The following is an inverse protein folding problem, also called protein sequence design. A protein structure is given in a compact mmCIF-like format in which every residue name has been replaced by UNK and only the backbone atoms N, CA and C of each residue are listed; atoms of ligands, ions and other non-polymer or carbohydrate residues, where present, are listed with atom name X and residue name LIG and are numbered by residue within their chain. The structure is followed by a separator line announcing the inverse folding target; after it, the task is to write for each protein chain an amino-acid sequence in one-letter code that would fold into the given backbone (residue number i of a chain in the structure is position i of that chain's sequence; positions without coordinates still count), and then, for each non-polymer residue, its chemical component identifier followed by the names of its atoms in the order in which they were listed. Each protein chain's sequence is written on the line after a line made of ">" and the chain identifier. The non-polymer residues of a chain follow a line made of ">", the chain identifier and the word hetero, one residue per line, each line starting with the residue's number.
data_IF_714422471782
#
_entry.id   IF_714422471782
#
_cell.length_a   1.000
_cell.length_b   1.000
_cell.length_c   1.000
_cell.angle_alpha   90.00
_cell.angle_beta   90.00
_cell.angle_gamma   90.00
#
_symmetry.space_group_name_H-M   'P 1'
#
loop_
_entity.id
_entity.type
_entity.pdbx_description
1 polymer ?
#
# COMPACT_ATOMS: atom_id res chain seq x y z
N UNK A 1 -6.24 -15.78 -21.81
CA UNK A 1 -6.70 -14.14 -20.96
C UNK A 1 -5.62 -13.83 -20.92
N UNK A 2 -4.74 -12.58 -21.93
CA UNK A 2 -3.64 -12.17 -21.73
C UNK A 2 -3.10 -11.43 -21.07
N UNK A 3 -2.13 -11.93 -20.24
CA UNK A 3 -1.22 -11.34 -19.09
C UNK A 3 -0.80 -10.21 -19.40
N UNK A 4 -1.04 -8.76 -19.34
CA UNK A 4 -0.61 -7.43 -19.83
C UNK A 4 0.24 -7.05 -18.90
N UNK A 5 1.61 -7.94 -18.57
CA UNK A 5 2.79 -6.76 -18.06
C UNK A 5 2.80 -5.31 -18.82
N UNK A 6 2.98 -4.60 -18.12
CA UNK A 6 3.24 -3.36 -18.35
C UNK A 6 4.76 -2.68 -18.25
N UNK A 7 5.35 -2.83 -18.77
CA UNK A 7 7.06 -2.56 -18.90
C UNK A 7 7.49 -1.18 -18.95
N UNK A 8 7.79 -0.60 -17.91
CA UNK A 8 8.22 0.83 -17.66
C UNK A 8 9.61 1.29 -18.09
N UNK A 9 9.93 2.27 -18.70
CA UNK A 9 11.29 2.63 -18.89
C UNK A 9 11.71 3.89 -18.33
N UNK A 10 12.75 3.79 -16.99
CA UNK A 10 13.14 4.73 -16.47
C UNK A 10 14.15 4.81 -16.81
N UNK A 11 15.02 6.02 -16.94
CA UNK A 11 15.99 6.86 -17.97
C UNK A 11 17.26 6.40 -16.82
N UNK A 12 18.27 5.47 -17.09
CA UNK A 12 19.72 4.82 -16.32
C UNK A 12 19.34 3.81 -15.22
N UNK A 13 18.12 2.92 -14.86
CA UNK A 13 18.01 2.22 -14.16
C UNK A 13 17.53 0.98 -14.44
N UNK A 14 17.72 -0.07 -13.98
CA UNK A 14 17.25 -1.65 -14.33
C UNK A 14 16.02 -1.89 -14.20
N UNK A 15 15.16 -1.72 -15.46
CA UNK A 15 13.72 -1.78 -15.72
C UNK A 15 13.33 -2.51 -14.75
N UNK A 16 12.07 -1.57 -14.05
CA UNK A 16 11.19 -2.40 -13.26
C UNK A 16 9.71 -2.84 -13.78
N UNK A 17 9.75 -4.16 -13.61
CA UNK A 17 8.42 -4.56 -14.15
C UNK A 17 7.12 -4.63 -13.41
N UNK A 18 5.70 -4.54 -13.56
CA UNK A 18 5.13 -4.25 -12.29
C UNK A 18 3.90 -5.33 -13.04
N UNK A 19 3.58 -6.24 -12.38
CA UNK A 19 2.27 -7.55 -12.69
C UNK A 19 1.39 -7.74 -11.52
N UNK A 20 0.10 -8.43 -11.88
CA UNK A 20 -0.47 -9.06 -10.37
C UNK A 20 0.08 -10.54 -9.83
N UNK A 21 0.12 -10.55 -8.84
CA UNK A 21 1.12 -11.65 -8.42
C UNK A 21 -0.66 -12.89 -8.21
N UNK A 22 0.20 -13.90 -8.14
CA UNK A 22 -0.81 -15.38 -8.16
C UNK A 22 -0.28 -15.85 -6.72
N UNK A 23 -1.40 -16.66 -6.20
CA UNK A 23 -1.50 -17.28 -4.78
C UNK A 23 -0.41 -18.01 -4.74
N UNK A 24 -0.13 -18.84 -5.52
CA UNK A 24 1.29 -19.69 -5.08
C UNK A 24 2.21 -19.06 -5.49
N UNK A 25 2.63 -17.99 -5.68
CA UNK A 25 3.81 -17.11 -5.34
C UNK A 25 4.21 -16.03 -4.59
N UNK A 26 2.94 -16.04 -3.60
CA UNK A 26 2.94 -15.38 -2.50
C UNK A 26 3.39 -16.27 -1.37
N UNK A 27 5.02 -16.35 -1.05
CA UNK A 27 5.63 -17.32 -0.26
C UNK A 27 6.14 -16.17 0.46
N UNK A 28 7.58 -16.69 1.33
CA UNK A 28 8.59 -16.53 1.98
C UNK A 28 9.94 -15.97 1.08
N UNK A 29 9.87 -16.35 0.20
CA UNK A 29 11.14 -16.61 -0.93
C UNK A 29 11.08 -15.44 -2.13
N UNK A 30 9.50 -15.15 -2.31
CA UNK A 30 8.91 -13.93 -2.96
C UNK A 30 9.75 -12.50 -2.23
N UNK A 31 9.62 -12.31 -0.61
CA UNK A 31 10.59 -11.29 -0.04
C UNK A 31 12.04 -11.47 0.54
N UNK A 32 12.75 -12.36 -0.16
CA UNK A 32 13.98 -12.78 0.41
C UNK A 32 14.84 -11.61 0.54
N UNK A 33 14.71 -10.74 -0.58
CA UNK A 33 15.54 -9.33 -1.19
C UNK A 33 14.40 -8.07 -0.71
N UNK A 34 13.32 -8.19 -0.30
CA UNK A 34 12.85 -7.12 0.39
C UNK A 34 12.99 -6.78 1.71
N UNK A 35 13.67 -5.41 1.80
CA UNK A 35 13.83 -4.56 2.98
C UNK A 35 12.71 -3.97 3.37
N UNK A 36 11.96 -4.22 4.29
CA UNK A 36 11.37 -3.28 5.03
C UNK A 36 11.92 -2.78 6.74
N UNK A 37 12.33 -1.70 6.05
CA UNK A 37 13.15 -0.95 7.45
C UNK A 37 12.66 0.79 7.16
N UNK A 38 11.97 0.95 8.31
CA UNK A 38 11.71 2.46 7.79
C UNK A 38 12.14 2.79 9.56
N UNK A 39 13.10 4.35 9.40
CA UNK A 39 13.27 5.01 10.36
C UNK A 39 12.47 6.32 10.23
N UNK A 40 11.50 6.53 11.63
CA UNK A 40 10.55 7.57 11.86
C UNK A 40 11.02 8.22 12.75
N UNK A 41 11.30 9.45 12.53
CA UNK A 41 11.15 10.67 13.45
C UNK A 41 10.17 11.65 13.93
N UNK A 42 8.93 11.48 13.16
CA UNK A 42 8.11 12.76 13.41
C UNK A 42 6.65 11.92 13.17
N UNK A 43 5.40 11.97 13.75
CA UNK A 43 4.25 11.37 13.27
C UNK A 43 3.31 12.31 13.40
N UNK A 44 2.30 12.47 12.29
CA UNK A 44 0.66 13.22 12.57
C UNK A 44 -0.10 12.18 14.18
N UNK A 45 -0.14 13.47 14.63
CA UNK A 45 -1.20 12.98 16.39
C UNK A 45 -2.34 13.84 16.34
N UNK A 46 -3.75 13.11 16.43
CA UNK A 46 -4.68 14.16 16.36
C UNK A 46 -4.65 14.63 18.19
N UNK A 47 -4.68 16.14 18.16
CA UNK A 47 -4.84 16.63 19.48
C UNK A 47 -6.09 17.70 19.13
N UNK A 48 -7.30 17.23 20.03
CA UNK A 48 -7.94 18.35 20.02
C UNK A 48 -8.79 18.24 19.07
N UNK A 49 -8.89 17.45 18.31
CA UNK A 49 -9.71 17.45 16.68
C UNK A 49 -8.99 18.08 15.25
N UNK A 50 -7.56 18.88 15.99
CA UNK A 50 -6.87 18.72 14.53
C UNK A 50 -5.68 18.07 14.65
N UNK A 51 -5.12 17.83 12.95
CA UNK A 51 -3.79 16.78 13.09
C UNK A 51 -2.75 17.77 13.29
N UNK A 52 -1.89 17.07 14.11
CA UNK A 52 -0.53 17.99 14.67
C UNK A 52 0.59 17.23 14.70
N UNK A 53 1.95 17.78 13.83
CA UNK A 53 3.54 16.66 14.12
C UNK A 53 3.95 17.13 15.41
N UNK A 54 4.39 15.64 15.67
CA UNK A 54 5.23 15.16 17.29
C UNK A 54 6.23 14.57 16.41
N UNK A 55 7.22 14.89 17.27
CA UNK A 55 8.46 14.11 17.59
C UNK A 55 8.19 12.54 18.42
N UNK A 56 8.34 11.28 17.86
CA UNK A 56 7.73 10.28 17.81
C UNK A 56 8.94 9.07 17.66
N UNK A 57 10.19 9.25 17.40
CA UNK A 57 11.24 8.21 16.82
C UNK A 57 10.93 6.81 17.49
N UNK A 58 11.43 5.53 16.19
CA UNK A 58 11.10 4.51 15.93
C UNK A 58 11.56 4.49 14.71
N UNK A 59 11.94 2.99 14.86
CA UNK A 59 11.99 2.29 13.35
C UNK A 59 11.23 1.00 13.25
N UNK A 60 10.54 1.31 12.05
CA UNK A 60 9.45 0.40 11.96
C UNK A 60 10.00 -1.09 10.48
N UNK A 61 10.07 -1.94 11.37
CA UNK A 61 11.58 -3.06 10.78
C UNK A 61 10.41 -4.41 10.91
N UNK A 62 10.23 -5.37 9.82
CA UNK A 62 9.37 -6.36 9.97
C UNK A 62 10.15 -7.63 10.72
N UNK A 63 9.66 -8.06 11.19
CA UNK A 63 10.16 -9.88 11.88
C UNK A 63 9.64 -10.96 10.96
N UNK A 64 10.00 -11.86 11.38
CA UNK A 64 9.37 -13.32 10.42
C UNK A 64 7.86 -13.26 10.53
N UNK A 65 7.83 -13.32 12.02
CA UNK A 65 5.99 -13.26 12.17
C UNK A 65 5.28 -12.03 11.18
N UNK A 66 5.83 -10.78 11.10
CA UNK A 66 5.61 -9.89 10.22
C UNK A 66 4.89 -10.23 8.51
N UNK A 67 6.27 -10.89 8.33
CA UNK A 67 5.79 -11.53 7.04
C UNK A 67 5.25 -12.30 7.08
N UNK A 68 5.16 -13.65 7.72
CA UNK A 68 3.99 -14.55 7.59
C UNK A 68 2.64 -14.14 7.73
N UNK A 69 2.32 -13.21 8.58
CA UNK A 69 1.05 -12.74 8.62
C UNK A 69 1.06 -11.40 7.04
N UNK A 70 1.81 -11.00 6.68
CA UNK A 70 1.20 -10.03 5.38
C UNK A 70 1.22 -11.73 4.27
N UNK A 71 2.06 -12.49 4.08
CA UNK A 71 1.75 -13.64 3.65
C UNK A 71 0.28 -14.08 3.27
N UNK A 72 -0.11 -14.31 4.36
CA UNK A 72 -1.41 -15.40 4.91
C UNK A 72 -2.46 -14.05 4.21
N UNK A 73 -2.46 -12.58 4.79
CA UNK A 73 -3.37 -11.56 4.10
C UNK A 73 -3.28 -11.75 2.42
N UNK A 74 -2.02 -11.26 1.97
CA UNK A 74 -2.21 -10.78 0.35
C UNK A 74 -2.15 -12.38 -0.31
N UNK A 75 -2.40 -14.18 0.28
CA UNK A 75 -2.98 -14.88 -0.09
C UNK A 75 -4.63 -14.72 -0.03
N UNK A 76 -4.68 -14.44 1.28
CA UNK A 76 -6.47 -14.09 0.71
C UNK A 76 -7.14 -13.09 0.22
N UNK A 77 -6.08 -11.65 -0.01
CA UNK A 77 -6.67 -10.94 -0.82
C UNK A 77 -6.61 -11.79 -2.48
N UNK A 78 -5.85 -12.68 -2.63
CA UNK A 78 -6.09 -12.80 -4.34
C UNK A 78 -7.21 -13.91 -3.89
N UNK A 79 -7.20 -14.87 -3.04
CA UNK A 79 -8.25 -16.22 -2.87
C UNK A 79 -9.82 -15.13 -3.26
N UNK A 80 -9.87 -14.53 -2.53
CA UNK A 80 -11.10 -13.19 -2.44
C UNK A 80 -11.42 -12.58 -3.61
N UNK A 81 -10.39 -12.41 -4.46
CA UNK A 81 -10.84 -11.76 -6.00
C UNK A 81 -10.08 -10.43 -5.63
N UNK A 82 -9.19 -9.86 -4.65
CA UNK A 82 -9.00 -8.32 -4.78
C UNK A 82 -7.73 -8.44 -5.57
N UNK A 83 -6.50 -7.93 -5.31
CA UNK A 83 -5.63 -7.62 -6.42
C UNK A 83 -4.53 -7.62 -5.23
N UNK A 84 -3.19 -8.19 -5.55
CA UNK A 84 -1.53 -8.02 -5.62
C UNK A 84 -0.85 -7.57 -6.67
N UNK A 85 -0.32 -6.27 -6.50
CA UNK A 85 0.53 -5.94 -7.14
C UNK A 85 2.17 -6.26 -7.16
N UNK A 86 3.28 -6.48 -8.07
CA UNK A 86 4.20 -6.90 -7.39
C UNK A 86 5.13 -5.68 -8.52
N UNK A 87 6.25 -5.11 -8.14
CA UNK A 87 6.93 -4.22 -8.76
C UNK A 87 8.37 -5.37 -8.42
N UNK A 88 8.91 -5.45 -10.01
CA UNK A 88 10.31 -6.12 -9.95
C UNK A 88 11.22 -5.60 -10.29
N UNK A 89 12.49 -5.51 -9.75
CA UNK A 89 13.64 -5.31 -10.39
C UNK A 89 14.75 -5.85 -10.06
N UNK A 90 15.02 -6.53 -11.78
CA UNK A 90 16.30 -7.50 -11.66
C UNK A 90 15.93 -8.96 -11.22
N UNK A 91 14.51 -9.23 -11.15
CA UNK A 91 13.67 -10.16 -10.65
C UNK A 91 13.35 -10.55 -9.55
N UNK A 92 13.84 -9.70 -9.02
CA UNK A 92 13.60 -9.33 -7.33
C UNK A 92 12.33 -8.83 -6.99
N UNK A 93 11.54 -9.08 -5.78
CA UNK A 93 10.48 -7.97 -5.29
C UNK A 93 11.14 -6.81 -4.95
N UNK A 94 10.62 -5.52 -5.17
CA UNK A 94 11.03 -4.36 -4.39
C UNK A 94 10.07 -3.01 -4.39
N UNK A 95 8.77 -3.89 -4.88
CA UNK A 95 7.62 -2.92 -4.24
C UNK A 95 6.11 -4.30 -4.39
N UNK A 96 5.30 -3.77 -3.84
CA UNK A 96 3.86 -4.27 -3.75
C UNK A 96 2.75 -3.40 -3.46
N UNK A 97 1.57 -3.95 -3.69
CA UNK A 97 0.22 -3.20 -3.16
C UNK A 97 -0.81 -4.18 -3.06
N UNK A 98 -1.56 -3.76 -2.57
CA UNK A 98 -2.55 -5.29 -2.51
C UNK A 98 -3.94 -4.28 -2.09
N UNK A 99 -5.02 -4.64 -3.23
CA UNK A 99 -6.51 -4.34 -3.03
C UNK A 99 -7.26 -5.58 -2.88
N UNK A 100 -8.42 -4.92 -1.61
CA UNK A 100 -9.76 -5.75 -1.44
C UNK A 100 -10.61 -5.54 -1.82
N UNK A 101 -11.09 -6.55 -2.91
CA UNK A 101 -12.39 -6.63 -3.66
C UNK A 101 -13.57 -6.17 -2.58
N UNK A 102 -13.69 -6.43 -1.51
CA UNK A 102 -14.78 -5.95 -0.43
C UNK A 102 -15.25 -4.59 -0.18
N UNK A 103 -16.36 -4.59 -0.62
CA UNK A 103 -16.96 -2.86 -0.85
C UNK A 103 -17.60 -2.89 0.74
N UNK A 104 -16.78 -1.42 1.35
CA UNK A 104 -17.68 -0.77 2.24
C UNK A 104 -18.00 0.45 2.20
N UNK A 105 -18.90 1.25 3.18
CA UNK A 105 -18.83 2.57 3.34
C UNK A 105 -20.02 2.94 2.49
N UNK A 106 -21.03 1.85 2.54
CA UNK A 106 -22.35 2.85 1.49
C UNK A 106 -22.24 3.39 0.52
N UNK A 107 -22.70 4.44 0.39
CA UNK A 107 -23.09 5.20 -0.71
C UNK A 107 -21.43 5.79 -1.07
N UNK A 108 -20.25 5.58 -0.36
CA UNK A 108 -18.43 5.54 -0.76
C UNK A 108 -18.09 4.62 -1.34
N UNK A 109 -18.91 3.49 -1.85
CA UNK A 109 -18.39 2.11 -1.96
C UNK A 109 -16.41 2.20 -1.98
N UNK A 110 -16.56 2.34 -1.21
CA UNK A 110 -14.79 2.03 -0.53
C UNK A 110 -14.16 0.55 -1.28
N UNK A 111 -13.06 0.20 -1.86
CA UNK A 111 -11.89 -0.62 -2.07
C UNK A 111 -10.98 -0.32 -0.93
N UNK A 112 -10.54 -1.24 -0.21
CA UNK A 112 -9.52 -0.94 0.93
C UNK A 112 -8.04 -1.16 -0.17
N UNK A 113 -7.50 -0.14 0.18
CA UNK A 113 -5.99 -0.17 -0.30
C UNK A 113 -5.18 -0.73 0.90
N UNK A 114 -5.13 -2.32 1.78
CA UNK A 114 -4.39 -2.96 2.21
C UNK A 114 -3.18 -2.71 2.23
N UNK A 115 -2.67 -2.75 1.75
CA UNK A 115 -0.95 -2.53 1.39
C UNK A 115 -0.31 -1.70 0.27
N UNK A 116 0.54 -0.71 0.64
CA UNK A 116 1.61 -0.54 -0.05
C UNK A 116 3.19 0.10 0.46
N UNK A 117 3.98 -0.95 -0.43
CA UNK A 117 5.31 -0.87 0.50
C UNK A 117 5.93 -0.79 -0.56
N UNK A 118 7.41 -0.11 -0.40
CA UNK A 118 8.39 -0.19 -1.16
C UNK A 118 9.68 -0.34 -0.37
N UNK A 119 11.16 -1.22 -1.01
CA UNK A 119 11.93 -1.67 -0.33
C UNK A 119 12.68 -0.58 -0.24
N UNK A 120 13.56 -0.46 0.80
CA UNK A 120 13.97 0.84 1.49
C UNK A 120 15.04 0.96 0.27
N UNK A 121 15.61 0.10 -0.31
CA UNK A 121 16.78 0.71 -1.49
C UNK A 121 16.25 0.70 -2.92
N UNK A 122 14.86 0.89 -2.53
CA UNK A 122 14.12 1.64 -4.07
C UNK A 122 13.31 2.25 -3.69
N UNK A 123 12.93 2.98 -2.59
CA UNK A 123 12.21 4.59 -2.29
C UNK A 123 12.92 5.51 -3.24
N UNK A 124 11.66 6.30 -3.55
CA UNK A 124 11.79 7.50 -4.15
C UNK A 124 12.48 7.50 -5.60
N UNK A 125 12.59 6.04 -6.18
CA UNK A 125 12.66 6.18 -7.39
C UNK A 125 11.18 5.89 -8.42
N UNK A 126 10.06 6.36 -7.78
CA UNK A 126 8.44 6.63 -8.69
C UNK A 126 7.72 5.05 -8.06
N UNK A 127 8.17 4.17 -7.57
CA UNK A 127 7.82 2.52 -7.26
C UNK A 127 6.19 3.08 -6.75
N UNK A 128 6.39 3.30 -5.46
CA UNK A 128 5.21 3.33 -4.72
C UNK A 128 4.20 4.33 -5.84
N UNK A 129 4.67 5.02 -6.23
CA UNK A 129 3.75 6.15 -7.51
C UNK A 129 2.75 5.43 -8.18
N UNK A 130 3.32 4.67 -9.04
CA UNK A 130 3.29 3.54 -9.99
C UNK A 130 1.97 2.51 -9.70
N UNK A 131 2.80 1.57 -8.16
CA UNK A 131 1.39 0.55 -8.02
C UNK A 131 0.88 1.57 -7.30
N UNK A 132 0.26 2.63 -7.01
CA UNK A 132 -0.64 3.37 -6.18
C UNK A 132 -1.31 3.56 -7.01
N UNK A 133 -1.41 3.97 -8.94
CA UNK A 133 -1.80 4.49 -9.65
C UNK A 133 -2.74 3.18 -10.39
N UNK A 134 -1.89 2.07 -10.51
CA UNK A 134 -2.45 0.75 -10.94
C UNK A 134 -2.88 0.45 -9.91
N UNK A 135 -3.29 -0.14 -8.99
CA UNK A 135 -4.07 -0.09 -7.82
C UNK A 135 -5.24 0.67 -7.61
N UNK A 136 -5.50 1.78 -8.43
CA UNK A 136 -6.27 2.92 -8.52
C UNK A 136 -7.11 2.49 -9.27
N UNK A 137 -6.65 2.40 -10.80
CA UNK A 137 -7.22 1.87 -12.29
C UNK A 137 -7.97 0.95 -11.87
N UNK A 138 -7.05 -0.53 -11.01
CA UNK A 138 -7.93 -1.52 -11.40
C UNK A 138 -9.01 -1.43 -10.19
N UNK A 139 -8.84 -0.83 -8.91
CA UNK A 139 -10.09 -0.73 -8.18
C UNK A 139 -11.41 -0.16 -9.11
N UNK A 140 -11.06 1.14 -9.80
CA UNK A 140 -11.99 2.08 -10.81
C UNK A 140 -12.81 1.35 -11.86
N UNK A 141 -12.01 0.09 -12.13
CA UNK A 141 -12.90 -1.11 -13.39
C UNK A 141 -13.39 -2.01 -12.79
N UNK A 142 -13.73 -2.14 -11.50
CA UNK A 142 -14.33 -3.22 -10.51
C UNK A 142 -15.38 -2.15 -9.86
N UNK A 143 -15.78 -0.94 -10.37
CA UNK A 143 -17.12 0.14 -9.60
C UNK A 143 -16.53 0.38 -8.70
N UNK A 144 -15.56 0.33 -8.11
CA UNK A 144 -15.28 1.26 -6.56
C UNK A 144 -15.27 2.83 -6.85
N UNK A 145 -16.12 3.49 -5.92
CA UNK A 145 -16.13 4.92 -6.08
C UNK A 145 -14.56 5.47 -5.28
N UNK A 146 -13.73 5.10 -4.79
CA UNK A 146 -13.13 5.64 -4.04
C UNK A 146 -11.70 4.43 -3.44
N UNK A 147 -10.63 4.78 -3.52
CA UNK A 147 -9.56 3.98 -2.26
C UNK A 147 -9.97 4.70 -0.73
N UNK A 148 -9.64 3.74 0.15
CA UNK A 148 -9.37 3.37 1.55
C UNK A 148 -8.34 3.24 1.52
N UNK A 149 -7.63 3.85 2.69
CA UNK A 149 -6.25 3.78 2.84
C UNK A 149 -5.61 4.10 4.59
N UNK A 150 -5.96 3.07 5.52
CA UNK A 150 -5.47 3.30 7.01
C UNK A 150 -3.79 3.52 6.61
N UNK A 151 -3.47 4.78 6.90
CA UNK A 151 -2.19 4.94 6.58
C UNK A 151 -1.11 5.07 7.68
N UNK A 152 0.02 4.49 7.87
CA UNK A 152 0.94 5.29 8.98
C UNK A 152 0.70 6.27 9.29
N UNK A 153 1.60 7.09 10.29
CA UNK A 153 1.15 8.30 10.74
C UNK A 153 2.22 8.64 10.55
N UNK A 154 3.41 8.16 10.14
CA UNK A 154 4.56 9.43 9.63
C UNK A 154 4.91 10.08 8.75
N UNK A 155 5.35 11.26 9.06
CA UNK A 155 5.21 12.31 7.87
C UNK A 155 5.82 11.88 6.64
N UNK A 156 6.47 10.86 6.65
CA UNK A 156 6.82 10.82 4.96
C UNK A 156 5.82 9.79 4.54
N UNK A 157 4.82 8.92 5.23
CA UNK A 157 3.73 8.36 4.41
C UNK A 157 3.09 9.15 4.19
N UNK A 158 2.10 10.32 5.11
CA UNK A 158 1.48 10.93 5.03
C UNK A 158 1.93 11.93 3.78
N UNK A 159 3.27 12.66 3.58
CA UNK A 159 3.42 13.25 2.51
C UNK A 159 3.55 12.57 1.00
N UNK A 160 3.47 11.09 1.01
CA UNK A 160 3.52 10.26 -0.21
C UNK A 160 2.01 10.40 -0.48
N UNK A 161 1.00 10.11 0.53
CA UNK A 161 -0.55 9.73 0.24
C UNK A 161 -0.99 11.36 -0.21
N UNK A 162 -0.85 12.56 0.23
CA UNK A 162 -1.20 14.22 -0.06
C UNK A 162 -0.58 14.14 -1.47
N UNK A 163 0.65 13.77 -1.73
CA UNK A 163 1.00 13.50 -2.98
C UNK A 163 0.45 13.37 -4.25
N UNK A 164 -0.27 12.12 -3.77
CA UNK A 164 -1.45 11.47 -4.80
C UNK A 164 -2.42 12.11 -5.04
N UNK A 165 -2.88 12.81 -4.27
CA UNK A 165 -4.29 13.89 -4.04
C UNK A 165 -5.42 12.85 -3.20
N UNK A 166 -4.61 11.92 -1.75
CA UNK A 166 -5.66 11.89 -0.81
C UNK A 166 -5.80 12.91 0.15
N UNK A 167 -6.92 12.50 0.81
CA UNK A 167 -7.26 13.32 1.71
C UNK A 167 -8.14 12.86 3.05
N UNK A 168 -8.39 13.13 3.99
CA UNK A 168 -9.21 12.65 5.16
C UNK A 168 -10.16 11.93 4.74
N UNK A 169 -10.69 10.59 4.80
CA UNK A 169 -11.92 10.01 4.45
C UNK A 169 -12.99 10.30 5.39
N UNK A 170 -14.05 10.63 4.20
CA UNK A 170 -15.47 11.21 4.76
C UNK A 170 -15.95 9.92 6.09
N UNK A 171 -15.80 8.99 5.39
CA UNK A 171 -16.49 7.42 6.36
C UNK A 171 -14.93 6.70 7.09
N UNK A 172 -14.75 6.68 8.27
CA UNK A 172 -14.15 5.62 8.66
C UNK A 172 -14.44 4.75 8.83
N UNK A 173 -13.18 3.69 8.06
CA UNK A 173 -13.78 1.95 8.78
C UNK A 173 -13.33 1.52 9.82
N UNK A 174 -14.06 1.31 11.38
CA UNK A 174 -13.63 1.06 12.64
C UNK A 174 -12.80 0.25 12.77
N UNK A 175 -12.85 -0.93 11.43
CA UNK A 175 -12.36 -2.09 12.28
C UNK A 175 -10.43 -1.56 12.20
N UNK A 176 -10.10 -0.77 11.07
CA UNK A 176 -8.88 -0.08 11.44
C UNK A 176 -8.85 0.58 11.88
N UNK A 177 -9.58 1.31 12.69
CA UNK A 177 -9.38 2.38 13.68
C UNK A 177 -8.77 2.20 14.89
N UNK A 178 -10.09 0.52 15.19
CA UNK A 178 -9.58 0.07 16.77
C UNK A 178 -8.01 -0.64 16.48
N UNK A 179 -7.95 -1.30 15.29
CA UNK A 179 -6.27 -2.08 15.46
C UNK A 179 -5.36 -1.12 15.10
N UNK A 180 -5.51 -0.39 14.32
CA UNK A 180 -4.32 1.54 14.41
C UNK A 180 -5.18 2.08 14.83
N UNK A 181 -4.88 2.81 15.95
CA UNK A 181 -5.66 4.07 16.31
C UNK A 181 -4.82 5.52 16.07
N UNK A 182 -3.56 5.12 15.40
CA UNK A 182 -2.96 6.44 15.55
C UNK A 182 -2.63 6.43 14.09
N UNK A 183 -3.31 5.47 12.75
CA UNK A 183 -3.29 5.90 11.18
C UNK A 183 -4.13 6.99 11.10
N UNK A 184 -3.65 7.49 10.17
CA UNK A 184 -4.60 8.39 9.17
C UNK A 184 -4.92 7.54 8.28
N UNK A 185 -6.63 8.04 8.91
CA UNK A 185 -7.39 7.40 7.62
C UNK A 185 -8.06 8.24 6.24
N UNK A 186 -7.67 7.38 5.15
CA UNK A 186 -7.29 9.19 3.79
C UNK A 186 -8.60 8.20 2.75
N UNK A 187 -8.94 8.71 2.07
CA UNK A 187 -9.15 8.50 0.84
C UNK A 187 -8.95 8.98 -0.35
N UNK A 188 -9.01 8.22 -1.44
CA UNK A 188 -8.24 8.98 -3.03
C UNK A 188 -9.92 8.36 -3.80
N UNK A 189 -10.12 9.35 -4.12
CA UNK A 189 -11.26 9.49 -5.47
C UNK A 189 -11.20 8.77 -6.72
N UNK A 190 -11.80 7.95 -7.24
CA UNK A 190 -10.88 7.15 -8.65
C UNK A 190 -11.60 7.63 -9.91
#
# INVERSE_FOLDING_TARGET
>A
MNEKSCVYNVKGDTMTEYRSLQEQEINRTLFRSFIRRQVVDKCFRRENGAWVVRSDPFIDDWTEEDYQTLICCLRNTVRTGGLVLGAFSGGELKGFASVESRFFGGENRYFDLSSLHVSEDMRRKGIGKELFMTAAKWAKEQAAKKLYISSHSAVESQAFYRSMGCVEAAEYNQKHVEKEPYDCQLEYIL
#
